data_IF_856079742247
#
_entry.id   IF_856079742247
#
_cell.length_a   1.000
_cell.length_b   1.000
_cell.length_c   1.000
_cell.angle_alpha   90.00
_cell.angle_beta   90.00
_cell.angle_gamma   90.00
#
_symmetry.space_group_name_H-M   'P 1'
#
loop_
_entity.id
_entity.type
_entity.pdbx_description
1 polymer ?
#
# COMPACT_ATOMS: atom_id res chain seq x y z
N UNK A 1 -32.54 43.43 -3.46
CA UNK A 1 -30.91 43.35 -3.35
C UNK A 1 -30.70 42.01 -3.11
N UNK A 2 -30.37 41.52 -3.55
CA UNK A 2 -30.07 39.96 -3.56
C UNK A 2 -28.46 39.56 -2.55
N UNK A 3 -28.21 38.93 -1.57
CA UNK A 3 -27.07 39.38 -1.15
C UNK A 3 -26.82 37.32 -1.49
N UNK A 4 -25.44 38.04 -2.34
CA UNK A 4 -25.02 36.68 -2.40
C UNK A 4 -23.72 36.25 -1.28
N UNK A 5 -24.71 35.13 -1.43
CA UNK A 5 -23.70 34.49 0.13
C UNK A 5 -22.40 33.64 -0.68
N UNK A 6 -21.24 34.54 -0.06
CA UNK A 6 -19.92 33.74 -0.73
C UNK A 6 -19.87 32.17 -0.32
N UNK A 7 -19.45 32.07 -1.26
CA UNK A 7 -19.25 29.86 -0.95
C UNK A 7 -18.05 30.37 -0.58
N UNK A 8 -17.70 29.79 0.75
CA UNK A 8 -16.69 29.73 1.04
C UNK A 8 -16.07 28.33 0.54
N UNK A 9 -14.52 28.17 0.04
CA UNK A 9 -14.13 27.57 -0.16
C UNK A 9 -13.43 26.72 0.71
N UNK A 10 -14.50 25.29 1.32
CA UNK A 10 -14.21 24.67 2.20
C UNK A 10 -12.72 23.74 1.47
N UNK A 11 -11.64 24.18 1.55
CA UNK A 11 -10.51 22.81 1.27
C UNK A 11 -11.01 21.58 2.11
N UNK A 12 -11.31 20.12 1.53
CA UNK A 12 -11.82 18.72 2.02
C UNK A 12 -10.66 18.41 2.74
N UNK A 13 -10.58 17.71 3.38
CA UNK A 13 -9.13 17.26 4.29
C UNK A 13 -8.23 16.81 3.26
N UNK A 14 -8.02 16.16 2.05
CA UNK A 14 -7.53 15.64 1.23
C UNK A 14 -6.60 17.01 0.26
N UNK A 15 -7.39 18.02 0.14
CA UNK A 15 -6.62 19.11 0.16
C UNK A 15 -6.00 20.22 1.16
N UNK A 16 -6.47 19.83 2.49
CA UNK A 16 -5.62 20.51 3.81
C UNK A 16 -4.74 19.89 3.93
N UNK A 17 -4.53 18.43 3.69
CA UNK A 17 -3.46 17.13 3.85
C UNK A 17 -2.13 18.14 2.19
N UNK A 18 -2.28 17.80 1.33
CA UNK A 18 -1.73 18.65 0.20
C UNK A 18 -1.16 20.10 0.67
N UNK A 19 -2.16 20.97 0.94
CA UNK A 19 -1.49 22.03 1.52
C UNK A 19 -0.68 21.99 2.22
N UNK A 20 -0.96 21.47 3.10
CA UNK A 20 0.06 21.07 4.60
C UNK A 20 1.34 20.50 4.11
N UNK A 21 1.42 18.81 3.13
CA UNK A 21 2.76 19.31 2.60
C UNK A 21 3.61 19.89 1.76
N UNK A 22 3.05 20.89 0.51
CA UNK A 22 3.11 22.05 0.03
C UNK A 22 3.93 23.08 1.13
N UNK A 23 3.40 23.18 1.78
CA UNK A 23 3.54 24.32 3.19
C UNK A 23 4.76 23.74 4.00
N UNK A 24 4.83 22.30 4.09
CA UNK A 24 5.91 21.66 5.05
C UNK A 24 7.32 21.88 4.20
N UNK A 25 7.07 20.96 2.51
CA UNK A 25 8.87 21.56 1.89
C UNK A 25 8.87 22.97 2.18
N UNK A 26 8.10 23.41 1.65
CA UNK A 26 8.86 25.35 1.60
C UNK A 26 9.02 25.80 2.64
N UNK A 27 8.17 25.08 3.49
CA UNK A 27 9.15 25.85 5.41
C UNK A 27 10.28 25.34 5.54
N UNK A 28 10.74 23.87 5.20
CA UNK A 28 11.76 22.82 5.01
C UNK A 28 12.77 23.55 3.99
N UNK A 29 12.09 23.73 2.68
CA UNK A 29 13.71 24.48 2.44
C UNK A 29 13.69 26.36 2.66
N UNK A 30 13.26 26.64 3.03
CA UNK A 30 13.43 28.08 3.57
C UNK A 30 14.17 28.12 5.26
N UNK A 31 13.79 27.70 6.02
CA UNK A 31 13.86 27.74 7.51
C UNK A 31 15.54 26.42 7.62
N UNK A 32 15.33 25.72 6.63
CA UNK A 32 16.66 24.19 6.70
C UNK A 32 17.01 23.48 7.61
N UNK A 33 17.54 23.04 8.53
CA UNK A 33 17.75 22.78 10.10
C UNK A 33 16.79 22.73 11.31
N UNK A 34 16.60 24.42 11.37
CA UNK A 34 15.90 24.63 12.02
C UNK A 34 14.56 23.75 12.69
N UNK A 35 14.21 23.43 11.25
CA UNK A 35 12.57 22.33 10.67
C UNK A 35 13.11 20.95 11.83
N UNK A 36 14.09 20.56 11.80
CA UNK A 36 14.12 19.43 12.78
C UNK A 36 13.75 19.60 14.10
N UNK A 37 13.52 20.28 14.89
CA UNK A 37 12.58 20.02 16.00
C UNK A 37 11.03 19.70 15.34
N UNK A 38 10.74 20.29 14.25
CA UNK A 38 9.51 19.57 13.96
C UNK A 38 8.88 17.98 13.81
N UNK A 39 10.14 17.42 13.85
CA UNK A 39 10.34 15.73 14.28
C UNK A 39 9.48 15.39 14.90
N UNK A 40 9.43 16.00 16.01
CA UNK A 40 8.71 15.41 17.58
C UNK A 40 7.07 15.54 17.18
N UNK A 41 7.05 15.92 16.71
CA UNK A 41 5.28 16.49 16.08
C UNK A 41 5.19 15.21 15.31
N UNK A 42 5.66 15.16 14.47
CA UNK A 42 5.89 14.19 13.35
C UNK A 42 5.75 12.79 13.91
N UNK A 43 6.69 12.42 14.27
CA UNK A 43 6.67 10.99 15.67
C UNK A 43 5.14 10.85 16.28
N UNK A 44 4.81 11.69 17.22
CA UNK A 44 3.85 12.05 18.13
C UNK A 44 2.67 11.49 17.14
N UNK A 45 2.45 12.72 15.68
CA UNK A 45 1.12 12.06 14.92
C UNK A 45 1.96 10.60 14.51
N UNK A 46 2.88 10.17 14.14
CA UNK A 46 2.65 8.98 13.68
C UNK A 46 2.17 7.23 14.83
N UNK A 47 2.96 7.82 16.34
CA UNK A 47 2.68 7.20 17.14
C UNK A 47 0.68 7.00 17.36
N UNK A 48 0.20 7.99 17.50
CA UNK A 48 -1.02 8.58 17.48
C UNK A 48 -2.06 7.36 16.67
N UNK A 49 -1.38 7.40 15.12
CA UNK A 49 -2.10 6.74 13.75
C UNK A 49 -1.61 5.03 14.20
N UNK A 50 -0.76 5.07 15.15
CA UNK A 50 -0.20 3.80 15.44
C UNK A 50 -1.68 2.87 16.59
N UNK A 51 -1.27 3.75 17.30
CA UNK A 51 -1.93 3.32 18.71
C UNK A 51 -3.71 2.79 18.67
N UNK A 52 -4.27 3.50 17.50
CA UNK A 52 -5.30 3.30 17.11
C UNK A 52 -5.76 2.19 16.38
N UNK A 53 -4.59 1.79 15.47
CA UNK A 53 -5.01 0.66 14.06
C UNK A 53 -4.81 -1.04 14.47
N UNK A 54 -3.98 -1.08 15.39
CA UNK A 54 -3.93 -2.22 15.77
C UNK A 54 -5.11 -2.73 16.58
N UNK A 55 -5.62 -2.26 17.17
CA UNK A 55 -6.83 -2.82 18.06
C UNK A 55 -8.07 -2.86 17.19
N UNK A 56 -8.45 -1.83 16.26
CA UNK A 56 -9.39 -1.61 15.36
C UNK A 56 -9.04 -2.91 14.19
N UNK A 57 -7.92 -3.30 13.81
CA UNK A 57 -7.67 -4.83 12.87
C UNK A 57 -8.22 -5.52 13.72
N UNK A 58 -7.55 -6.31 14.74
CA UNK A 58 -8.14 -7.38 15.61
C UNK A 58 -9.38 -7.61 15.75
N UNK A 59 -10.52 -6.24 16.16
CA UNK A 59 -11.86 -6.37 16.24
C UNK A 59 -12.47 -6.66 15.10
N UNK A 60 -11.94 -5.99 14.02
CA UNK A 60 -12.48 -5.88 12.58
C UNK A 60 -12.70 -7.69 11.61
N UNK A 61 -11.27 -8.10 12.29
CA UNK A 61 -11.12 -9.22 11.66
C UNK A 61 -11.85 -10.60 12.20
N UNK A 62 -11.79 -10.41 13.50
CA UNK A 62 -12.80 -10.86 14.32
C UNK A 62 -14.22 -11.04 14.00
N UNK A 63 -14.98 -9.82 13.66
CA UNK A 63 -16.09 -9.35 13.31
C UNK A 63 -16.30 -9.98 11.81
N UNK A 64 -15.47 -9.56 10.62
CA UNK A 64 -15.51 -10.38 9.66
C UNK A 64 -15.95 -11.38 9.02
N UNK A 65 -14.88 -12.26 9.67
CA UNK A 65 -15.02 -13.74 9.49
C UNK A 65 -15.79 -14.97 10.27
N UNK A 66 -16.73 -13.79 11.61
CA UNK A 66 -17.33 -14.48 12.45
C UNK A 66 -18.81 -14.55 11.83
N UNK A 67 -19.01 -13.26 11.49
CA UNK A 67 -20.38 -13.15 10.58
C UNK A 67 -20.60 -14.22 9.66
N UNK A 68 -19.72 -14.96 9.25
CA UNK A 68 -20.12 -15.82 7.96
C UNK A 68 -20.86 -17.53 8.58
N UNK A 69 -21.77 -17.56 7.62
CA UNK A 69 -22.32 -18.99 8.15
C UNK A 69 -21.30 -20.21 7.62
N UNK A 70 -21.55 -21.19 8.26
CA UNK A 70 -20.56 -22.18 7.51
C UNK A 70 -20.55 -22.93 6.36
N UNK A 71 -21.57 -22.74 6.00
CA UNK A 71 -21.47 -23.08 4.73
C UNK A 71 -20.75 -21.49 3.66
N UNK A 72 -21.12 -20.20 3.62
CA UNK A 72 -20.52 -19.34 3.00
C UNK A 72 -19.05 -19.16 3.52
N UNK A 73 -18.74 -19.33 4.49
CA UNK A 73 -17.07 -19.59 5.26
C UNK A 73 -16.27 -20.77 4.29
N UNK A 74 -17.06 -22.17 3.97
CA UNK A 74 -16.00 -22.84 2.95
C UNK A 74 -16.38 -22.45 1.62
N UNK A 75 -17.36 -21.95 1.10
CA UNK A 75 -17.37 -21.72 -0.28
C UNK A 75 -16.91 -20.54 -1.07
N UNK A 76 -16.36 -19.54 0.38
CA UNK A 76 -15.48 -18.33 -0.09
C UNK A 76 -14.18 -19.18 0.33
N UNK A 77 -13.39 -19.85 1.27
CA UNK A 77 -12.00 -19.88 2.04
C UNK A 77 -11.91 -20.98 0.21
N UNK A 78 -12.29 -21.91 -0.46
CA UNK A 78 -11.71 -22.81 -1.01
C UNK A 78 -12.16 -21.72 -2.93
N UNK A 79 -13.31 -21.36 -3.13
CA UNK A 79 -12.87 -20.59 -4.54
C UNK A 79 -12.27 -19.35 -4.71
N UNK A 80 -12.89 -18.46 -3.16
CA UNK A 80 -12.52 -16.84 -3.24
C UNK A 80 -10.93 -16.84 -2.66
N UNK A 81 -10.72 -17.60 -1.64
CA UNK A 81 -9.05 -18.01 -1.34
C UNK A 81 -8.32 -18.25 -2.17
N UNK A 82 -8.79 -19.18 -2.85
CA UNK A 82 -7.65 -20.10 -4.18
C UNK A 82 -7.71 -18.75 -5.21
N UNK A 83 -8.33 -18.07 -5.37
CA UNK A 83 -8.38 -16.42 -6.54
C UNK A 83 -7.45 -15.49 -5.22
N UNK A 84 -7.78 -15.47 -4.31
CA UNK A 84 -6.84 -14.36 -3.44
C UNK A 84 -4.82 -14.54 -3.40
N UNK A 85 -5.17 -15.91 -3.38
CA UNK A 85 -4.06 -16.18 -3.65
C UNK A 85 -2.91 -16.20 -4.90
N UNK A 86 -3.93 -16.16 -6.03
CA UNK A 86 -3.49 -15.87 -7.14
C UNK A 86 -3.07 -14.55 -7.55
N UNK A 87 -3.95 -13.32 -6.89
CA UNK A 87 -4.20 -12.10 -7.29
C UNK A 87 -2.76 -11.99 -6.24
N UNK A 88 -2.61 -12.02 -4.99
CA UNK A 88 -1.23 -11.90 -4.47
C UNK A 88 -0.21 -12.77 -5.31
N UNK A 89 0.00 -13.49 -5.51
CA UNK A 89 0.90 -14.08 -6.53
C UNK A 89 1.19 -12.93 -7.57
N UNK A 90 0.27 -12.93 -8.62
CA UNK A 90 0.11 -11.63 -9.37
C UNK A 90 1.05 -10.79 -8.79
N UNK A 91 0.35 -9.62 -7.78
CA UNK A 91 0.98 -8.50 -7.14
C UNK A 91 2.48 -8.55 -6.85
N UNK A 92 2.85 -9.48 -6.05
CA UNK A 92 4.30 -9.88 -5.89
C UNK A 92 5.23 -10.39 -6.60
N UNK A 93 5.17 -10.48 -7.89
CA UNK A 93 5.91 -11.16 -8.77
C UNK A 93 5.74 -9.70 -10.00
N UNK A 94 4.29 -8.78 -9.88
CA UNK A 94 5.05 -7.36 -10.21
C UNK A 94 6.06 -6.24 -9.51
N UNK A 95 5.49 -6.68 -8.54
CA UNK A 95 6.22 -5.81 -7.39
C UNK A 95 7.87 -5.99 -7.01
N UNK A 96 8.38 -7.48 -7.51
CA UNK A 96 9.73 -8.31 -7.52
C UNK A 96 10.94 -7.86 -8.75
N UNK A 97 9.66 -7.63 -9.24
CA UNK A 97 9.90 -7.40 -10.91
C UNK A 97 10.93 -5.38 -10.78
N UNK A 98 10.08 -4.88 -10.49
CA UNK A 98 10.38 -3.12 -10.04
C UNK A 98 11.67 -2.90 -9.65
N UNK A 99 12.51 -3.75 -8.77
CA UNK A 99 13.61 -3.33 -8.38
C UNK A 99 14.60 -3.20 -9.65
N UNK A 100 14.19 -4.15 -10.53
CA UNK A 100 15.04 -3.87 -11.81
C UNK A 100 15.37 -2.52 -12.58
N UNK A 101 14.37 -2.08 -12.48
CA UNK A 101 14.08 -0.33 -13.10
C UNK A 101 14.89 0.34 -11.87
N UNK A 102 15.73 -0.23 -10.56
CA UNK A 102 16.52 0.85 -10.09
C UNK A 102 17.75 1.19 -10.41
N UNK A 103 18.03 2.07 -10.76
CA UNK A 103 19.26 2.94 -11.60
C UNK A 103 20.41 1.91 -10.46
N UNK A 104 21.68 1.68 -10.83
CA UNK A 104 23.12 1.36 -9.99
C UNK A 104 23.59 2.49 -9.92
N UNK A 105 23.16 2.27 -8.46
CA UNK A 105 24.19 3.59 -7.72
C UNK A 105 25.47 2.94 -6.92
N UNK A 106 26.37 4.03 -7.50
CA UNK A 106 28.00 3.66 -7.06
C UNK A 106 27.86 4.56 -5.80
N UNK A 107 27.95 3.57 -4.95
CA UNK A 107 27.72 3.56 -3.44
C UNK A 107 28.43 4.73 -2.65
N UNK A 108 28.82 5.88 -2.76
CA UNK A 108 28.77 6.50 -1.78
C UNK A 108 27.79 6.50 -0.26
N UNK A 109 28.47 5.58 0.71
CA UNK A 109 27.85 5.01 1.85
C UNK A 109 28.01 6.12 2.74
N UNK A 110 27.05 7.06 2.48
CA UNK A 110 26.63 7.33 3.59
C UNK A 110 25.59 7.43 5.08
N UNK A 111 25.76 6.03 4.94
CA UNK A 111 25.08 5.95 5.80
C UNK A 111 26.51 4.76 6.84
N UNK A 112 26.72 5.32 7.78
CA UNK A 112 27.76 4.37 8.84
C UNK A 112 27.31 2.60 8.86
N UNK A 113 27.72 1.78 8.54
CA UNK A 113 27.74 0.63 8.46
C UNK A 113 27.70 0.36 10.49
N UNK A 114 27.74 1.12 10.71
CA UNK A 114 28.65 0.84 12.19
C UNK A 114 26.85 0.91 13.01
N UNK A 115 25.94 0.91 12.69
CA UNK A 115 24.68 1.10 13.44
C UNK A 115 23.84 -0.08 13.17
N UNK A 116 24.36 -0.99 12.13
CA UNK A 116 23.69 -2.40 12.16
C UNK A 116 24.19 -3.35 13.56
N UNK A 117 23.23 -2.77 14.45
CA UNK A 117 22.87 -3.87 15.28
C UNK A 117 22.24 -5.49 14.83
N UNK A 118 23.52 -6.08 14.75
CA UNK A 118 22.68 -7.62 14.49
C UNK A 118 22.06 -8.12 15.46
N UNK A 119 20.59 -7.86 14.93
CA UNK A 119 19.24 -8.24 15.81
C UNK A 119 19.67 -10.12 15.28
N UNK A 120 19.14 -10.91 16.76
CA UNK A 120 19.04 -11.95 16.96
C UNK A 120 18.38 -12.87 15.72
N UNK A 121 18.35 -13.76 14.80
CA UNK A 121 17.52 -14.20 14.07
C UNK A 121 16.39 -14.42 14.94
N UNK A 122 15.26 -13.83 13.99
CA UNK A 122 13.87 -13.81 13.89
C UNK A 122 13.10 -14.81 14.24
N UNK A 123 12.99 -15.64 15.46
CA UNK A 123 12.55 -16.94 15.38
C UNK A 123 10.92 -16.79 14.05
N UNK A 124 10.72 -16.94 13.23
CA UNK A 124 9.55 -17.78 12.52
C UNK A 124 8.59 -17.69 13.19
N UNK A 125 8.43 -19.36 14.05
CA UNK A 125 7.38 -19.81 14.50
C UNK A 125 6.58 -18.62 15.58
N UNK A 126 7.52 -18.35 16.15
CA UNK A 126 7.02 -16.98 17.22
C UNK A 126 6.68 -15.98 16.62
N UNK A 127 6.78 -15.40 15.43
CA UNK A 127 6.34 -14.46 14.83
C UNK A 127 5.37 -14.54 14.59
N UNK A 128 4.77 -15.72 14.03
CA UNK A 128 3.67 -16.30 13.71
C UNK A 128 2.74 -16.79 14.69
N UNK A 129 3.14 -17.41 15.49
CA UNK A 129 2.29 -18.89 16.31
C UNK A 129 3.04 -18.42 17.78
N UNK A 130 2.18 -17.16 18.32
CA UNK A 130 2.94 -16.55 19.68
C UNK A 130 2.42 -17.63 20.95
N UNK A 131 3.33 -17.53 21.80
CA UNK A 131 2.67 -18.26 22.93
C UNK A 131 1.77 -17.77 23.59
N UNK A 132 2.38 -16.40 23.55
CA UNK A 132 0.70 -15.10 24.27
C UNK A 132 0.81 -14.43 23.17
N UNK A 133 -0.88 -14.57 22.60
CA UNK A 133 -1.07 -13.47 21.60
C UNK A 133 -1.54 -11.87 22.29
N UNK A 134 -1.74 -12.05 23.51
CA UNK A 134 -1.85 -10.41 23.98
C UNK A 134 -0.29 -10.09 24.26
N UNK A 135 0.72 -10.99 24.53
CA UNK A 135 2.25 -10.09 23.78
C UNK A 135 2.24 -9.81 22.87
N UNK A 136 2.05 -10.60 22.13
CA UNK A 136 1.98 -9.99 20.47
C UNK A 136 1.29 -8.64 20.53
N UNK A 137 0.22 -8.34 20.62
CA UNK A 137 -0.56 -7.04 21.01
C UNK A 137 -0.08 -5.83 20.97
N UNK A 138 0.46 -5.88 22.53
CA UNK A 138 0.86 -5.33 23.13
C UNK A 138 2.84 -4.90 22.44
N UNK A 139 3.42 -5.96 21.66
CA UNK A 139 4.43 -5.24 21.58
C UNK A 139 4.55 -5.31 20.03
N UNK A 140 3.32 -4.70 19.29
CA UNK A 140 2.88 -4.75 18.27
C UNK A 140 3.49 -5.83 17.25
N UNK A 141 3.51 -7.32 17.14
CA UNK A 141 3.69 -8.51 16.37
C UNK A 141 2.26 -8.44 15.35
N UNK A 142 2.31 -7.85 14.23
CA UNK A 142 1.27 -7.68 13.69
C UNK A 142 0.90 -9.16 13.36
N UNK A 143 1.69 -9.90 12.78
CA UNK A 143 1.54 -11.36 11.75
C UNK A 143 0.64 -12.04 12.70
N UNK A 144 1.51 -12.33 14.33
CA UNK A 144 0.57 -12.85 14.97
C UNK A 144 -0.66 -12.42 15.38
N UNK A 145 -0.96 -11.15 15.67
CA UNK A 145 -1.88 -10.34 16.15
C UNK A 145 -3.23 -11.18 15.23
N UNK A 146 -2.77 -10.69 13.69
CA UNK A 146 -3.56 -11.11 12.86
C UNK A 146 -3.91 -12.72 12.88
N UNK A 147 -3.17 -13.24 13.05
CA UNK A 147 -3.37 -14.72 12.51
C UNK A 147 -4.30 -15.34 13.93
N UNK A 148 -3.90 -14.79 15.16
CA UNK A 148 -4.66 -15.09 16.03
C UNK A 148 -5.92 -14.34 16.16
N UNK A 149 -6.59 -13.17 15.50
CA UNK A 149 -7.44 -12.71 15.18
C UNK A 149 -8.39 -13.44 14.11
N UNK A 150 -7.91 -13.53 13.07
CA UNK A 150 -8.20 -14.97 12.04
C UNK A 150 -8.86 -15.97 12.85
N UNK A 151 -8.42 -16.81 13.98
CA UNK A 151 -8.09 -18.20 13.98
C UNK A 151 -9.69 -18.04 15.24
N UNK A 152 -9.71 -16.97 15.81
CA UNK A 152 -10.90 -16.12 16.46
C UNK A 152 -12.05 -16.22 16.03
N UNK A 153 -11.86 -15.50 14.84
CA UNK A 153 -12.77 -15.05 13.94
C UNK A 153 -13.45 -16.60 12.92
N UNK A 154 -12.53 -17.64 13.07
CA UNK A 154 -13.08 -18.94 12.35
C UNK A 154 -13.69 -19.56 13.49
N UNK A 155 -12.97 -19.43 14.65
CA UNK A 155 -14.01 -20.22 15.72
C UNK A 155 -15.24 -19.47 15.77
N UNK A 156 -15.63 -18.38 15.97
CA UNK A 156 -16.89 -17.90 16.05
C UNK A 156 -18.18 -18.73 15.24
N UNK A 157 -17.63 -19.01 13.59
CA UNK A 157 -18.50 -19.41 12.66
C UNK A 157 -19.21 -20.40 13.30
N UNK A 158 -19.28 -21.59 13.82
CA UNK A 158 -20.19 -22.78 14.53
C UNK A 158 -21.07 -22.33 15.48
N UNK A 159 -21.06 -21.37 16.27
CA UNK A 159 -21.53 -20.93 17.53
C UNK A 159 -22.84 -20.18 17.44
N UNK A 160 -23.56 -20.97 17.79
CA UNK A 160 -25.49 -20.91 17.41
C UNK A 160 -25.95 -19.29 18.36
N UNK A 161 -24.81 -18.63 19.62
CA UNK A 161 -25.45 -17.80 20.19
C UNK A 161 -24.14 -16.17 19.59
N UNK A 162 -23.45 -16.53 18.63
CA UNK A 162 -22.76 -15.16 18.43
C UNK A 162 -22.95 -14.26 18.19
N UNK A 163 -23.79 -14.06 17.94
CA UNK A 163 -24.55 -12.60 17.05
C UNK A 163 -24.39 -11.72 17.74
N UNK A 164 -25.07 -11.91 19.26
CA UNK A 164 -24.79 -10.59 20.50
C UNK A 164 -23.09 -10.18 20.63
N UNK A 165 -22.33 -11.23 20.90
CA UNK A 165 -20.79 -10.97 20.88
C UNK A 165 -20.47 -10.62 19.46
N UNK A 166 -20.52 -10.66 18.43
CA UNK A 166 -20.45 -9.98 16.56
C UNK A 166 -21.02 -8.86 17.05
N UNK A 167 -22.12 -8.49 17.55
CA UNK A 167 -22.96 -6.92 17.42
C UNK A 167 -21.74 -6.40 18.74
N UNK A 168 -22.06 -6.48 19.83
CA UNK A 168 -20.90 -6.09 20.66
C UNK A 168 -19.43 -6.05 20.33
N UNK A 169 -18.84 -6.27 19.68
CA UNK A 169 -17.45 -6.25 18.76
C UNK A 169 -17.76 -5.59 17.68
N UNK A 170 -18.54 -5.58 17.03
CA UNK A 170 -18.91 -4.41 15.63
C UNK A 170 -18.92 -2.94 16.40
N UNK A 171 -19.50 -3.03 17.50
CA UNK A 171 -20.02 -1.66 18.03
C UNK A 171 -18.32 -0.94 18.78
N UNK A 172 -17.55 -2.14 19.48
CA UNK A 172 -15.96 -1.57 19.61
C UNK A 172 -15.08 -1.41 18.19
N UNK A 173 -15.83 -2.06 17.04
CA UNK A 173 -14.73 -1.63 16.24
C UNK A 173 -14.89 -0.31 15.46
N UNK A 174 -16.61 -0.10 15.46
CA UNK A 174 -16.82 1.52 14.91
C UNK A 174 -16.42 2.31 15.89
N UNK A 175 -16.42 2.23 17.35
CA UNK A 175 -15.70 3.05 18.33
C UNK A 175 -13.79 3.20 18.34
N UNK A 176 -13.23 2.16 17.87
CA UNK A 176 -11.85 2.00 17.43
C UNK A 176 -11.97 2.87 16.17
N UNK A 177 -12.75 2.87 15.32
CA UNK A 177 -12.57 3.60 14.00
C UNK A 177 -12.97 4.71 13.93
N UNK A 178 -13.55 5.58 14.97
CA UNK A 178 -13.71 7.16 15.15
C UNK A 178 -12.63 7.40 15.58
N UNK A 179 -12.20 6.83 16.87
CA UNK A 179 -10.92 7.52 17.33
C UNK A 179 -9.29 7.55 16.23
N UNK A 180 -9.88 6.31 15.15
CA UNK A 180 -8.69 6.37 13.86
C UNK A 180 -8.73 7.38 13.11
N UNK A 181 -10.08 7.81 12.99
CA UNK A 181 -10.80 8.89 12.33
C UNK A 181 -10.29 9.82 12.27
N UNK A 182 -10.70 10.46 14.11
CA UNK A 182 -10.15 11.50 14.72
C UNK A 182 -8.55 11.88 14.75
N UNK A 183 -7.69 10.87 14.38
CA UNK A 183 -6.16 10.63 14.17
C UNK A 183 -6.18 11.48 13.00
N UNK A 184 -6.69 10.79 12.06
CA UNK A 184 -6.95 11.21 10.68
C UNK A 184 -7.05 12.59 10.17
N UNK A 185 -7.95 13.26 11.37
CA UNK A 185 -7.97 14.70 11.32
C UNK A 185 -7.02 15.62 11.46
N UNK A 186 -6.02 15.15 12.26
CA UNK A 186 -4.48 15.81 12.40
C UNK A 186 -3.58 15.88 11.27
N UNK A 187 -3.72 14.94 10.39
CA UNK A 187 -2.61 14.76 9.11
C UNK A 187 -2.13 15.58 8.49
N UNK A 188 -2.87 17.13 8.21
CA UNK A 188 -2.46 18.10 7.65
C UNK A 188 -1.44 18.58 8.16
N UNK A 189 -1.40 18.33 10.01
CA UNK A 189 -0.56 19.04 10.32
C UNK A 189 0.44 18.18 10.93
N UNK A 190 -0.20 16.64 10.90
CA UNK A 190 1.48 15.73 11.01
C UNK A 190 2.07 15.95 9.82
N UNK A 191 1.26 16.07 8.74
CA UNK A 191 2.24 15.98 7.11
C UNK A 191 2.83 17.20 7.25
N UNK A 192 2.44 17.95 7.57
CA UNK A 192 3.07 19.31 7.77
C UNK A 192 4.74 19.46 8.16
N UNK A 193 4.75 18.99 9.34
CA UNK A 193 5.87 18.41 10.30
C UNK A 193 6.78 17.66 10.03
N UNK A 194 6.28 16.76 9.12
CA UNK A 194 7.17 15.65 8.87
C UNK A 194 7.40 16.22 7.09
N UNK A 195 6.99 16.58 6.73
CA UNK A 195 7.49 17.78 5.34
C UNK A 195 8.57 18.56 5.34
N UNK A 196 8.21 19.42 6.28
CA UNK A 196 9.65 20.21 7.08
C UNK A 196 10.00 19.62 7.53
N UNK A 197 10.21 18.91 8.81
CA UNK A 197 11.68 18.45 8.82
C UNK A 197 12.43 17.41 7.51
N UNK A 198 11.55 16.90 6.94
CA UNK A 198 12.48 16.51 5.81
C UNK A 198 13.04 16.72 5.07
N UNK A 199 12.46 17.69 4.30
CA UNK A 199 13.13 19.14 3.06
C UNK A 199 14.14 20.03 3.88
N UNK A 200 14.26 19.95 5.27
CA UNK A 200 15.06 20.84 5.83
C UNK A 200 16.55 20.34 6.28
N UNK A 201 16.36 18.78 6.66
CA UNK A 201 17.64 18.21 6.68
C UNK A 201 17.91 16.94 5.48
N UNK A 202 17.25 16.81 4.33
CA UNK A 202 17.60 15.87 3.29
C UNK A 202 18.48 16.68 2.34
N UNK A 203 19.03 16.29 2.11
CA UNK A 203 20.02 16.80 0.84
C UNK A 203 19.42 16.42 -0.58
N UNK A 204 19.71 17.20 -1.28
CA UNK A 204 18.73 17.49 -2.68
C UNK A 204 19.15 15.85 -3.61
N UNK A 205 20.67 15.11 -3.58
CA UNK A 205 20.48 14.11 -3.82
C UNK A 205 19.33 13.16 -3.32
N UNK A 206 19.18 12.90 -2.11
CA UNK A 206 18.07 12.28 -1.24
C UNK A 206 16.64 12.30 -1.87
N UNK A 207 16.16 13.95 -2.09
CA UNK A 207 15.01 13.80 -3.12
C UNK A 207 15.33 13.46 -4.05
N UNK A 208 15.94 13.68 -4.99
CA UNK A 208 16.41 12.89 -6.56
C UNK A 208 16.10 11.14 -6.18
N UNK A 209 16.05 10.63 -5.49
CA UNK A 209 16.16 9.49 -5.12
C UNK A 209 14.61 8.73 -5.14
N UNK A 210 13.74 9.69 -4.48
CA UNK A 210 12.55 9.22 -4.01
C UNK A 210 11.89 9.39 -5.61
N UNK A 211 12.48 9.71 -6.35
CA UNK A 211 12.09 9.99 -7.72
C UNK A 211 11.83 8.10 -8.28
N UNK A 212 12.84 7.89 -7.81
CA UNK A 212 12.87 6.35 -8.39
C UNK A 212 11.52 5.35 -7.71
N UNK A 213 11.25 5.73 -6.46
CA UNK A 213 10.10 5.16 -5.47
C UNK A 213 8.86 5.42 -6.46
N UNK A 214 8.46 7.05 -6.57
CA UNK A 214 7.39 7.42 -7.10
C UNK A 214 7.30 6.57 -8.70
N UNK A 215 7.96 6.71 -9.62
CA UNK A 215 8.29 6.19 -10.57
C UNK A 215 7.63 4.49 -10.51
N UNK A 216 8.74 4.01 -10.13
CA UNK A 216 8.06 2.19 -9.87
C UNK A 216 6.82 2.19 -9.50
N UNK A 217 6.36 2.74 -8.12
CA UNK A 217 5.16 2.82 -7.35
C UNK A 217 3.69 2.81 -8.46
N UNK A 218 4.12 4.01 -9.26
CA UNK A 218 3.12 4.27 -10.54
C UNK A 218 2.93 3.73 -11.76
N UNK A 219 4.43 3.58 -12.07
CA UNK A 219 4.01 2.54 -13.27
C UNK A 219 3.56 0.87 -12.86
N UNK A 220 3.84 0.25 -11.69
CA UNK A 220 3.81 -1.17 -11.20
C UNK A 220 2.07 -0.87 -10.86
N UNK A 221 1.31 0.33 -10.28
CA UNK A 221 0.22 0.27 -10.04
C UNK A 221 -0.54 0.49 -11.41
N UNK A 222 -0.33 1.53 -12.49
CA UNK A 222 -0.98 1.33 -13.53
C UNK A 222 -1.17 -0.30 -14.74
N UNK A 223 0.27 -0.85 -14.66
CA UNK A 223 0.19 -1.97 -15.25
C UNK A 223 -0.75 -3.03 -14.38
N UNK A 224 -0.57 -2.64 -13.52
CA UNK A 224 -1.88 -4.10 -12.46
C UNK A 224 -3.27 -3.50 -12.89
N UNK A 225 -3.21 -2.13 -13.00
CA UNK A 225 -4.91 -1.73 -12.67
C UNK A 225 -5.08 -1.61 -14.02
N UNK A 226 -4.91 -1.25 -14.84
CA UNK A 226 -5.35 -0.97 -16.31
C UNK A 226 -4.75 -2.48 -17.58
N UNK A 227 -4.03 -3.30 -17.10
CA UNK A 227 -3.45 -4.37 -17.87
C UNK A 227 -3.70 -5.77 -17.39
N UNK A 228 -2.90 -6.00 -16.23
CA UNK A 228 -3.18 -7.23 -15.75
C UNK A 228 -4.13 -7.50 -15.33
N UNK A 229 -4.86 -7.11 -14.40
CA UNK A 229 -5.86 -7.33 -13.55
C UNK A 229 -7.43 -7.60 -14.28
N UNK A 230 -7.65 -6.72 -15.57
CA UNK A 230 -8.85 -6.68 -16.21
C UNK A 230 -8.82 -7.77 -17.19
N UNK A 231 -7.65 -7.96 -17.69
CA UNK A 231 -7.41 -8.66 -18.96
C UNK A 231 -7.24 -10.09 -18.35
N UNK A 232 -7.18 -10.32 -16.62
CA UNK A 232 -7.56 -11.52 -16.58
C UNK A 232 -8.81 -12.17 -16.62
N UNK A 233 -9.57 -11.07 -15.98
CA UNK A 233 -10.95 -11.11 -16.31
C UNK A 233 -11.65 -11.48 -17.56
N UNK A 234 -11.00 -10.94 -18.66
CA UNK A 234 -11.49 -11.27 -19.82
C UNK A 234 -10.70 -12.48 -20.45
N UNK A 235 -9.85 -12.96 -19.85
CA UNK A 235 -9.01 -14.61 -20.01
C UNK A 235 -10.23 -15.39 -20.21
N UNK A 236 -10.74 -15.14 -18.47
CA UNK A 236 -11.17 -16.25 -17.83
C UNK A 236 -12.66 -16.31 -17.36
N UNK A 237 -13.21 -15.23 -17.86
CA UNK A 237 -14.98 -14.78 -18.05
C UNK A 237 -15.42 -14.19 -19.53
N UNK A 238 -16.62 -14.15 -19.18
CA UNK A 238 -17.70 -14.09 -20.64
C UNK A 238 -17.38 -12.59 -20.55
N UNK A 239 -17.06 -11.58 -19.93
CA UNK A 239 -16.51 -10.58 -19.92
C UNK A 239 -15.03 -9.99 -20.79
N UNK A 240 -15.80 -8.56 -21.41
CA UNK A 240 -14.85 -8.21 -22.30
C UNK A 240 -14.01 -7.32 -21.41
N UNK A 241 -12.30 -7.09 -22.02
CA UNK A 241 -11.65 -6.01 -21.73
C UNK A 241 -12.15 -4.76 -21.44
N UNK A 242 -12.79 -4.51 -22.38
CA UNK A 242 -13.67 -2.60 -22.25
C UNK A 242 -14.51 -2.76 -21.31
N UNK A 243 -14.90 -3.67 -21.97
CA UNK A 243 -16.40 -3.62 -20.39
C UNK A 243 -16.16 -3.96 -18.79
N UNK A 244 -14.93 -4.17 -18.59
CA UNK A 244 -14.62 -4.51 -17.32
C UNK A 244 -13.88 -3.17 -16.86
N UNK A 245 -13.02 -2.44 -18.06
CA UNK A 245 -12.50 -1.46 -17.63
C UNK A 245 -13.52 0.04 -17.63
N UNK A 246 -14.63 -0.52 -18.56
CA UNK A 246 -15.32 0.52 -18.61
C UNK A 246 -16.25 1.46 -17.64
N UNK A 247 -16.67 -0.04 -17.06
CA UNK A 247 -17.61 -0.28 -15.59
C UNK A 247 -16.87 0.40 -14.72
N UNK A 248 -15.89 0.02 -14.28
CA UNK A 248 -14.51 0.39 -13.34
C UNK A 248 -14.70 1.81 -13.42
N UNK A 249 -14.84 2.73 -14.37
CA UNK A 249 -14.65 4.01 -14.30
C UNK A 249 -14.34 5.09 -13.16
N UNK A 250 -16.21 4.86 -12.91
CA UNK A 250 -16.27 5.78 -11.95
C UNK A 250 -16.10 5.60 -10.69
N UNK A 251 -15.99 4.42 -10.11
CA UNK A 251 -14.97 3.96 -9.17
C UNK A 251 -14.15 3.96 -9.25
N UNK A 252 -13.08 3.97 -10.56
CA UNK A 252 -11.52 4.20 -10.04
C UNK A 252 -11.15 6.27 -9.93
N UNK A 253 -11.83 6.77 -10.91
CA UNK A 253 -11.66 7.94 -10.60
C UNK A 253 -12.27 8.61 -8.95
N UNK A 254 -13.37 8.27 -8.37
CA UNK A 254 -14.07 8.21 -7.19
C UNK A 254 -12.29 7.99 -6.46
N UNK A 255 -12.24 7.21 -6.51
CA UNK A 255 -11.25 6.19 -5.56
C UNK A 255 -10.15 6.79 -5.94
N UNK A 256 -9.89 7.03 -6.99
CA UNK A 256 -8.21 8.01 -7.08
C UNK A 256 -8.68 9.29 -6.44
N UNK A 257 -9.69 10.43 -6.58
CA UNK A 257 -9.61 11.87 -6.66
C UNK A 257 -10.06 11.36 -4.71
N UNK A 258 -10.38 10.26 -3.95
CA UNK A 258 -10.73 10.51 -2.33
C UNK A 258 -9.36 9.80 -2.20
N UNK A 259 -8.74 8.93 -2.19
CA UNK A 259 -7.88 8.21 -1.76
C UNK A 259 -8.74 7.10 -0.24
N UNK A 260 -9.22 6.89 -1.24
CA UNK A 260 -10.52 5.71 0.49
C UNK A 260 -11.22 5.29 -0.48
N UNK A 261 -10.73 3.97 -0.31
CA UNK A 261 -11.51 2.74 -0.87
C UNK A 261 -12.88 2.66 -0.44
N UNK A 262 -13.18 2.47 0.69
CA UNK A 262 -14.51 2.57 1.60
C UNK A 262 -15.74 3.28 0.61
N UNK A 263 -15.45 4.65 0.54
CA UNK A 263 -16.02 5.40 -0.42
C UNK A 263 -16.33 4.84 -1.99
N UNK A 264 -15.78 3.97 -2.25
CA UNK A 264 -16.02 3.21 -3.87
C UNK A 264 -16.51 1.46 -3.63
N UNK A 265 -16.97 1.24 -2.47
CA UNK A 265 -17.83 0.25 -2.26
C UNK A 265 -19.23 0.13 -3.12
N UNK A 266 -20.08 0.99 -2.69
CA UNK A 266 -21.41 1.06 -3.37
C UNK A 266 -21.21 0.74 -4.36
N UNK A 267 -20.34 1.88 -5.66
CA UNK A 267 -20.31 2.01 -6.48
C UNK A 267 -19.95 0.63 -6.88
N UNK A 268 -19.50 -0.10 -6.42
CA UNK A 268 -18.14 -1.73 -7.41
C UNK A 268 -19.48 -2.41 -7.08
N UNK A 269 -20.11 -2.13 -6.32
CA UNK A 269 -21.49 -3.02 -6.31
C UNK A 269 -21.93 -3.03 -7.43
N UNK A 270 -23.00 -2.18 -7.39
CA UNK A 270 -23.82 -1.48 -8.15
C UNK A 270 -23.15 -2.09 -9.78
N UNK A 271 -21.53 -1.54 -9.90
CA UNK A 271 -20.83 -1.64 -11.51
C UNK A 271 -20.76 -3.54 -11.81
N UNK A 272 -20.50 -4.23 -10.25
CA UNK A 272 -20.48 -5.60 -10.55
C UNK A 272 -21.88 -6.17 -11.48
N UNK A 273 -23.16 -5.85 -10.51
CA UNK A 273 -24.33 -6.43 -10.55
C UNK A 273 -24.72 -5.90 -12.21
N UNK A 274 -24.55 -4.15 -12.40
CA UNK A 274 -24.76 -3.90 -14.01
C UNK A 274 -24.14 -4.55 -15.14
N UNK A 275 -23.08 -5.31 -14.98
CA UNK A 275 -22.65 -6.33 -15.63
C UNK A 275 -22.75 -7.60 -16.14
N UNK A 276 -23.52 -7.85 -14.80
CA UNK A 276 -24.00 -9.77 -14.61
C UNK A 276 -25.36 -9.39 -15.62
N UNK A 277 -25.88 -8.46 -15.36
CA UNK A 277 -27.16 -7.96 -16.15
C UNK A 277 -27.18 -7.84 -17.62
N UNK A 278 -25.88 -6.94 -17.37
CA UNK A 278 -25.67 -6.76 -19.22
C UNK A 278 -25.44 -7.99 -19.96
N UNK A 279 -24.63 -8.82 -19.37
CA UNK A 279 -24.25 -10.06 -20.15
C UNK A 279 -25.35 -11.19 -19.87
N UNK A 280 -26.43 -11.08 -19.60
CA UNK A 280 -27.60 -11.93 -18.96
C UNK A 280 -26.85 -13.11 -18.30
N UNK A 281 -26.45 -12.99 -17.58
CA UNK A 281 -25.66 -13.82 -16.31
C UNK A 281 -26.26 -14.12 -15.12
N UNK A 282 -27.62 -13.51 -15.15
CA UNK A 282 -28.03 -13.26 -13.63
C UNK A 282 -29.05 -14.65 -13.64
N UNK A 283 -28.16 -15.50 -12.53
CA UNK A 283 -27.99 -16.55 -11.53
C UNK A 283 -28.97 -15.73 -10.42
N UNK A 284 -30.03 -16.24 -10.04
CA UNK A 284 -31.11 -15.78 -8.58
C UNK A 284 -30.08 -15.41 -7.63
N UNK A 285 -28.85 -15.73 -7.03
CA UNK A 285 -28.02 -15.57 -6.20
C UNK A 285 -26.95 -14.83 -6.94
N UNK A 286 -26.38 -14.36 -8.07
CA UNK A 286 -25.37 -13.77 -8.74
C UNK A 286 -25.59 -12.14 -7.92
N UNK A 287 -26.19 -11.52 -7.30
CA UNK A 287 -26.51 -10.07 -6.48
C UNK A 287 -26.36 -10.32 -5.17
N UNK A 288 -26.90 -11.77 -4.96
CA UNK A 288 -26.27 -11.88 -3.45
C UNK A 288 -24.83 -12.46 -3.00
N UNK A 289 -24.12 -13.05 -4.10
CA UNK A 289 -22.67 -13.41 -4.28
C UNK A 289 -21.73 -11.80 -4.10
N UNK A 290 -22.16 -10.98 -4.76
CA UNK A 290 -21.61 -9.84 -5.04
C UNK A 290 -21.55 -8.95 -4.06
N UNK A 291 -22.79 -9.04 -3.60
CA UNK A 291 -23.21 -7.89 -1.86
C UNK A 291 -22.44 -9.03 -0.90
N UNK A 292 -22.15 -10.06 -0.73
CA UNK A 292 -21.22 -10.84 0.24
C UNK A 292 -19.70 -10.73 0.19
N UNK A 293 -19.39 -10.87 -1.50
CA UNK A 293 -18.26 -10.68 -1.59
C UNK A 293 -16.81 -9.32 -1.07
N UNK A 294 -18.02 -8.25 -1.91
CA UNK A 294 -17.18 -6.86 -1.85
C UNK A 294 -17.17 -6.58 -0.36
N UNK A 295 -17.60 -6.21 0.84
CA UNK A 295 -17.13 -6.10 1.92
C UNK A 295 -16.13 -7.47 2.48
N UNK A 296 -16.44 -8.36 2.37
CA UNK A 296 -15.74 -9.03 2.98
C UNK A 296 -13.99 -9.41 2.24
N UNK A 297 -14.02 -9.32 0.89
CA UNK A 297 -13.00 -9.10 0.09
C UNK A 297 -12.22 -7.70 0.62
N UNK A 298 -12.64 -7.00 1.12
CA UNK A 298 -12.10 -5.36 1.02
C UNK A 298 -11.33 -6.14 2.96
N UNK A 299 -11.54 -6.43 3.53
CA UNK A 299 -11.07 -6.86 4.97
C UNK A 299 -9.74 -7.67 4.84
N UNK A 300 -9.08 -8.15 3.27
CA UNK A 300 -7.99 -9.07 2.99
C UNK A 300 -6.93 -7.74 2.18
N UNK A 301 -5.97 -8.21 2.61
CA UNK A 301 -5.03 -7.32 1.70
C UNK A 301 -4.97 -7.01 0.26
N UNK A 302 -5.55 -6.01 -0.18
CA UNK A 302 -5.56 -5.85 -2.03
C UNK A 302 -4.42 -5.60 -2.30
N UNK A 303 -4.19 -5.89 -3.92
CA UNK A 303 -2.80 -5.56 -4.74
C UNK A 303 -2.12 -4.04 -4.05
N UNK A 304 -3.12 -3.14 -4.13
CA UNK A 304 -2.58 -1.91 -4.16
C UNK A 304 -2.31 -1.80 -2.88
N UNK A 305 -2.73 -2.75 -0.93
CA UNK A 305 -2.11 -2.59 0.22
C UNK A 305 -0.52 -3.28 -0.30
N UNK A 306 -0.52 -4.65 -0.88
CA UNK A 306 0.59 -5.07 -1.41
C UNK A 306 1.65 -4.51 -2.17
N UNK A 307 1.03 -3.28 -2.77
CA UNK A 307 2.24 -2.82 -3.74
C UNK A 307 3.04 -1.73 -2.74
N UNK A 308 2.62 -1.39 -1.26
CA UNK A 308 3.30 -0.99 -1.14
C UNK A 308 4.30 -1.25 0.16
N UNK A 309 4.62 -2.96 -0.22
CA UNK A 309 6.34 -3.27 -0.07
C UNK A 309 6.98 -2.91 -0.78
N UNK A 310 6.89 -2.44 -1.87
CA UNK A 310 7.99 -1.81 -2.82
C UNK A 310 8.79 -1.11 -2.35
N UNK A 311 8.16 -0.02 -1.56
CA UNK A 311 8.65 0.84 0.03
C UNK A 311 10.21 0.19 0.67
N UNK A 312 9.95 -1.20 0.67
CA UNK A 312 10.87 -2.02 1.59
C UNK A 312 11.75 -2.23 0.62
N UNK A 313 11.39 -2.90 -0.59
CA UNK A 313 12.26 -2.75 -1.54
C UNK A 313 13.54 -1.77 -1.80
N UNK A 314 12.74 -0.53 -2.23
CA UNK A 314 12.76 0.68 -2.43
C UNK A 314 14.61 1.35 -0.94
N UNK A 315 13.91 1.21 0.43
CA UNK A 315 14.34 1.24 1.00
C UNK A 315 15.63 0.87 1.20
N UNK A 316 15.45 -0.36 1.14
CA UNK A 316 17.20 -1.65 1.19
C UNK A 316 17.90 -0.70 -0.07
N UNK A 317 17.29 -0.57 -1.16
CA UNK A 317 18.29 0.04 -2.85
C UNK A 317 18.75 1.25 -1.72
N UNK A 318 18.13 1.52 -1.75
CA UNK A 318 18.40 3.41 -0.73
C UNK A 318 19.64 3.77 0.04
N UNK A 319 19.53 2.29 1.09
CA UNK A 319 20.55 2.75 1.86
C UNK A 319 21.68 1.62 1.53
N UNK A 320 21.97 1.46 0.23
CA UNK A 320 22.94 0.81 -0.37
C UNK A 320 22.76 -1.09 -0.06
N UNK A 321 22.22 -1.26 0.55
CA UNK A 321 21.86 -3.20 1.18
C UNK A 321 20.29 -3.47 0.41
N UNK A 322 20.73 -3.62 -1.05
CA UNK A 322 19.53 -4.41 -1.83
C UNK A 322 19.31 -5.55 -1.27
N UNK A 323 17.92 -6.18 -0.91
CA UNK A 323 17.24 -7.13 -0.47
C UNK A 323 17.55 -8.31 -1.52
N UNK A 324 18.40 -9.41 -0.79
CA UNK A 324 18.88 -10.69 -1.78
C UNK A 324 17.27 -11.25 -2.04
N UNK A 325 17.45 -11.79 -3.50
CA UNK A 325 16.18 -12.59 -4.18
C UNK A 325 15.94 -13.77 -3.03
N UNK A 326 16.89 -13.89 -1.89
CA UNK A 326 16.66 -15.39 -1.43
C UNK A 326 15.56 -14.60 -0.26
N UNK A 327 15.75 -13.79 0.07
CA UNK A 327 14.63 -13.12 1.21
C UNK A 327 13.33 -12.72 0.80
N UNK A 328 12.94 -12.67 -0.59
CA UNK A 328 11.66 -12.42 -1.26
C UNK A 328 10.84 -13.57 -0.56
N UNK A 329 10.49 -14.61 -0.13
CA UNK A 329 9.88 -15.96 0.06
C UNK A 329 9.17 -15.16 1.53
N UNK A 330 10.43 -14.49 2.51
CA UNK A 330 10.01 -14.25 3.35
C UNK A 330 9.68 -13.02 3.96
N UNK A 331 10.22 -11.82 3.13
CA UNK A 331 9.31 -10.73 2.71
C UNK A 331 7.74 -10.50 2.32
N UNK A 332 7.22 -11.31 1.43
CA UNK A 332 6.37 -12.34 0.71
C UNK A 332 5.04 -12.40 1.86
N UNK A 333 5.91 -13.55 2.70
CA UNK A 333 4.78 -13.89 3.66
C UNK A 333 5.06 -12.99 5.29
N UNK A 334 5.74 -12.16 5.65
CA UNK A 334 5.16 -11.36 6.52
C UNK A 334 4.74 -10.07 6.47
N UNK A 335 4.99 -9.70 4.88
CA UNK A 335 4.71 -8.82 4.34
C UNK A 335 2.57 -8.57 3.87
N UNK A 336 2.49 -10.21 3.31
CA UNK A 336 0.94 -10.25 2.92
C UNK A 336 0.73 -10.09 4.45
N UNK A 337 1.07 -10.76 5.57
CA UNK A 337 0.46 -11.51 7.09
C UNK A 337 0.27 -9.77 7.53
N UNK A 338 1.20 -8.61 7.82
CA UNK A 338 1.18 -7.25 7.97
C UNK A 338 -0.22 -6.80 7.66
N UNK A 339 0.30 -7.12 6.16
CA UNK A 339 -0.86 -5.71 5.60
C UNK A 339 -2.16 -6.31 5.78
N UNK A 340 -2.80 -7.48 6.60
CA UNK A 340 -3.72 -7.20 7.20
C UNK A 340 -4.48 -6.29 7.59
N UNK A 341 -3.19 -5.74 8.39
CA UNK A 341 -3.60 -4.54 9.29
C UNK A 341 -3.50 -2.74 7.86
N UNK A 342 -3.39 -1.99 8.68
CA UNK A 342 -2.85 -0.62 7.51
C UNK A 342 -1.46 -0.41 7.16
N UNK A 343 -1.19 -0.07 5.63
CA UNK A 343 0.37 -0.06 5.56
C UNK A 343 1.32 0.67 6.83
N UNK A 344 -0.01 1.74 7.05
CA UNK A 344 0.73 2.71 8.46
C UNK A 344 1.87 2.05 9.52
N UNK A 345 0.84 0.86 9.51
CA UNK A 345 1.69 -0.50 10.77
C UNK A 345 2.53 -1.46 10.23
N UNK A 346 2.28 -1.83 9.29
CA UNK A 346 3.21 -2.73 8.69
C UNK A 346 4.27 -2.43 7.72
N UNK A 347 4.59 -1.49 7.45
CA UNK A 347 5.30 -0.74 7.47
C UNK A 347 6.85 -0.03 7.99
N UNK A 348 6.77 0.47 9.31
CA UNK A 348 7.64 0.19 10.39
C UNK A 348 7.99 -1.13 11.04
N UNK A 349 7.29 -2.09 10.88
CA UNK A 349 7.16 -3.33 11.37
C UNK A 349 8.51 -4.06 10.41
N UNK A 350 7.89 -4.01 9.08
CA UNK A 350 8.50 -4.39 8.39
C UNK A 350 10.02 -4.04 7.72
N UNK A 351 10.20 -2.70 8.15
CA UNK A 351 11.37 -2.07 8.17
C UNK A 351 12.21 -2.92 8.92
N UNK A 352 11.67 -2.62 10.57
CA UNK A 352 12.36 -3.21 11.44
C UNK A 352 12.45 -4.87 10.96
N UNK A 353 12.04 -5.72 10.68
CA UNK A 353 12.17 -6.91 10.35
C UNK A 353 13.00 -6.97 9.36
N UNK A 354 12.78 -6.53 8.49
CA UNK A 354 14.31 -6.73 6.95
C UNK A 354 15.68 -5.79 7.71
N UNK A 355 15.80 -5.34 8.82
CA UNK A 355 17.01 -4.60 9.17
C UNK A 355 17.49 -3.16 8.83
N UNK A 356 15.80 -2.52 7.91
CA UNK A 356 15.77 -1.26 7.48
C UNK A 356 16.43 -0.15 8.38
N UNK A 357 16.68 0.90 8.42
CA UNK A 357 16.57 1.80 9.72
C UNK A 357 15.20 2.43 9.31
N UNK A 358 14.50 2.39 10.79
CA UNK A 358 13.12 2.45 10.76
C UNK A 358 12.59 4.24 10.84
N UNK A 359 13.72 5.11 10.82
CA UNK A 359 13.71 6.62 10.24
C UNK A 359 13.37 6.92 9.11
N UNK A 360 13.61 5.67 8.19
CA UNK A 360 13.02 6.02 6.66
C UNK A 360 11.28 5.92 6.71
N UNK A 361 10.60 5.20 7.52
CA UNK A 361 9.06 5.62 7.56
C UNK A 361 8.76 7.09 7.86
N UNK A 362 9.65 7.77 7.61
CA UNK A 362 9.07 9.30 7.36
C UNK A 362 9.00 9.52 6.12
N UNK A 363 9.72 9.23 4.91
CA UNK A 363 9.29 8.82 3.49
C UNK A 363 8.53 8.33 3.16
N UNK A 364 7.86 7.60 4.13
CA UNK A 364 6.68 6.46 3.73
C UNK A 364 5.42 7.38 3.64
N UNK A 365 5.38 7.96 4.70
CA UNK A 365 4.26 9.20 4.88
C UNK A 365 4.36 9.86 4.27
N UNK A 366 5.62 10.65 3.68
CA UNK A 366 6.07 12.07 2.72
C UNK A 366 4.80 11.18 1.49
N UNK A 367 5.28 10.24 0.72
CA UNK A 367 5.35 9.49 -0.48
C UNK A 367 3.83 9.08 -0.64
N UNK A 368 3.16 8.63 0.44
CA UNK A 368 1.99 8.04 0.92
C UNK A 368 1.08 9.16 0.50
N UNK A 369 1.56 10.57 0.41
CA UNK A 369 0.19 11.53 -0.11
C UNK A 369 -0.20 11.39 -1.68
N UNK A 370 0.59 10.78 -2.40
CA UNK A 370 0.30 10.34 -3.90
C UNK A 370 0.26 9.30 -4.17
N UNK A 371 1.27 8.65 -3.41
CA UNK A 371 1.10 6.51 -3.66
C UNK A 371 -0.16 6.26 -3.29
N UNK A 372 -1.06 6.50 -2.49
CA UNK A 372 -2.13 5.69 -1.86
C UNK A 372 -3.31 6.25 -2.31
N UNK A 373 -3.07 7.37 -3.70
CA UNK A 373 -4.16 7.47 -4.78
C UNK A 373 -4.12 6.56 -5.60
N UNK A 374 -3.08 5.94 -6.12
CA UNK A 374 -2.33 5.14 -6.90
C UNK A 374 -2.72 3.79 -6.42
N UNK A 375 -2.37 3.64 -4.65
CA UNK A 375 -2.78 2.22 -3.97
C UNK A 375 -4.41 2.31 -4.14
N UNK A 376 -5.37 3.29 -4.19
CA UNK A 376 -6.39 3.27 -3.80
C UNK A 376 -7.54 2.97 -5.30
N UNK A 377 -6.62 3.13 -6.40
CA UNK A 377 -7.12 3.25 -7.69
C UNK A 377 -7.35 1.50 -8.01
N UNK A 378 -5.47 1.06 -8.06
CA UNK A 378 -5.31 -0.26 -7.62
C UNK A 378 -6.40 -1.63 -7.01
N UNK A 379 -6.60 -0.63 -6.23
CA UNK A 379 -7.03 -1.82 -4.60
C UNK A 379 -9.02 -1.64 -5.26
N UNK A 380 -9.34 -0.93 -6.16
CA UNK A 380 -10.48 -0.29 -6.42
C UNK A 380 -10.81 -1.34 -7.69
N UNK A 381 -9.54 -1.64 -8.71
CA UNK A 381 -9.38 -2.47 -10.16
C UNK A 381 -9.66 -4.08 -9.08
N UNK A 382 -8.54 -3.97 -8.17
CA UNK A 382 -8.83 -4.95 -7.48
C UNK A 382 -10.06 -6.21 -7.09
N UNK A 383 -11.29 -5.23 -6.26
CA UNK A 383 -11.77 -5.54 -5.31
C UNK A 383 -12.98 -5.98 -6.70
N UNK A 384 -12.64 -5.02 -8.04
CA UNK A 384 -14.11 -5.53 -9.03
C UNK A 384 -13.99 -6.48 -10.03
N UNK A 385 -12.56 -7.03 -9.86
CA UNK A 385 -11.92 -7.90 -11.05
C UNK A 385 -12.35 -8.87 -9.74
N UNK A 386 -11.19 -9.01 -8.94
CA UNK A 386 -12.00 -9.76 -7.84
C UNK A 386 -13.08 -11.19 -7.56
N UNK A 387 -14.25 -9.65 -7.21
CA UNK A 387 -15.34 -10.18 -7.63
C UNK A 387 -16.16 -10.43 -8.02
N UNK A 388 -15.82 -9.87 -9.48
CA UNK A 388 -16.25 -10.91 -10.78
C UNK A 388 -15.70 -12.22 -10.94
N UNK A 389 -14.59 -12.59 -10.79
CA UNK A 389 -14.12 -13.62 -11.11
C UNK A 389 -14.64 -14.91 -9.26
N UNK A 390 -14.65 -13.94 -8.17
CA UNK A 390 -14.85 -15.25 -7.25
C UNK A 390 -16.64 -15.06 -7.82
N UNK A 391 -17.09 -14.86 -7.96
CA UNK A 391 -18.74 -14.96 -8.51
C UNK A 391 -19.12 -15.70 -9.91
N UNK A 392 -18.02 -15.62 -10.72
CA UNK A 392 -18.14 -16.65 -11.76
C UNK A 392 -17.35 -18.01 -11.29
N UNK A 393 -16.42 -17.75 -10.39
CA UNK A 393 -16.43 -19.31 -10.38
C UNK A 393 -16.99 -19.69 -9.47
N UNK A 394 -18.14 -19.54 -8.31
CA UNK A 394 -19.01 -19.83 -7.69
C UNK A 394 -20.03 -20.13 -8.40
N UNK A 395 -20.88 -19.76 -9.49
CA UNK A 395 -21.87 -19.81 -10.36
C UNK A 395 -21.36 -20.48 -11.59
N UNK A 396 -20.69 -20.99 -11.56
CA UNK A 396 -20.21 -22.08 -12.51
C UNK A 396 -19.78 -21.58 -14.01
N UNK A 397 -19.52 -19.77 -14.07
CA UNK A 397 -19.05 -19.30 -14.97
C UNK A 397 -18.20 -18.86 -15.56
N UNK A 398 -17.14 -19.69 -15.01
CA UNK A 398 -15.75 -19.62 -15.09
C UNK A 398 -15.13 -20.52 -16.04
N UNK A 399 -14.53 -19.50 -17.18
CA UNK A 399 -13.74 -21.02 -18.20
C UNK A 399 -12.57 -20.89 -18.27
N UNK A 400 -11.88 -21.74 -18.13
CA UNK A 400 -10.14 -21.83 -18.15
C UNK A 400 -9.86 -22.71 -19.90
N UNK A 401 -9.09 -21.46 -20.79
CA UNK A 401 -9.04 -21.75 -22.06
C UNK A 401 -7.48 -21.96 -21.36
N UNK A 402 -6.22 -22.95 -21.60
CA UNK A 402 -5.38 -22.68 -21.05
C UNK A 402 -3.92 -21.76 -21.88
N UNK A 403 -4.86 -21.90 -23.19
CA UNK A 403 -4.29 -21.43 -24.76
C UNK A 403 -4.45 -19.66 -24.19
N UNK A 404 -5.20 -19.31 -24.17
CA UNK A 404 -5.80 -17.65 -24.19
C UNK A 404 -5.58 -17.47 -22.77
N UNK A 405 -4.92 -18.34 -21.59
CA UNK A 405 -4.43 -17.69 -20.24
C UNK A 405 -2.47 -18.15 -20.43
N UNK A 406 -2.53 -18.56 -21.20
CA UNK A 406 -0.50 -18.66 -21.80
C UNK A 406 -0.53 -17.70 -22.04
N UNK A 407 -1.26 -17.10 -23.08
CA UNK A 407 -0.90 -15.78 -24.04
C UNK A 407 -1.21 -14.52 -23.63
N UNK A 408 -1.78 -14.73 -22.41
CA UNK A 408 -2.13 -13.19 -21.61
C UNK A 408 -0.91 -13.34 -20.90
N UNK A 409 -0.48 -14.70 -20.05
CA UNK A 409 0.82 -14.64 -18.89
C UNK A 409 1.98 -14.21 -19.80
N UNK A 410 1.86 -14.59 -20.99
CA UNK A 410 3.18 -14.54 -21.93
C UNK A 410 3.24 -12.67 -21.99
N UNK A 411 2.08 -12.44 -22.61
CA UNK A 411 2.60 -11.10 -22.96
C UNK A 411 2.63 -9.97 -21.59
N UNK A 412 1.97 -10.37 -21.02
CA UNK A 412 1.82 -9.63 -19.45
C UNK A 412 3.47 -9.34 -18.88
N UNK A 413 4.00 -10.86 -18.87
CA UNK A 413 5.52 -10.70 -18.82
C UNK A 413 6.08 -10.29 -19.44
N UNK A 414 6.03 -10.06 -21.13
CA UNK A 414 6.86 -9.04 -22.25
C UNK A 414 6.33 -7.20 -21.93
N UNK A 415 5.36 -7.04 -21.43
CA UNK A 415 4.86 -5.80 -21.33
C UNK A 415 5.48 -5.28 -20.05
N UNK A 416 4.97 -6.42 -19.16
CA UNK A 416 5.85 -6.00 -17.60
C UNK A 416 7.65 -5.64 -17.82
N UNK A 417 8.21 -6.61 -18.46
CA UNK A 417 9.49 -6.49 -18.77
C UNK A 417 9.96 -5.95 -19.60
N UNK A 418 9.08 -4.71 -20.24
CA UNK A 418 9.73 -4.27 -21.19
C UNK A 418 9.20 -2.68 -20.59
N UNK A 419 8.08 -2.65 -19.70
CA UNK A 419 8.30 -0.95 -19.46
C UNK A 419 8.99 -1.21 -18.19
N UNK A 420 9.16 -2.30 -17.45
CA UNK A 420 10.85 -2.17 -16.09
C UNK A 420 11.49 -1.11 -16.75
N UNK A 421 12.05 -2.48 -17.49
CA UNK A 421 13.08 -1.57 -18.56
C UNK A 421 13.29 -0.23 -18.85
N UNK A 422 12.21 0.07 -19.71
CA UNK A 422 12.10 1.31 -20.16
C UNK A 422 11.74 2.64 -18.65
N UNK A 423 11.28 2.21 -17.66
CA UNK A 423 11.43 2.80 -16.71
C UNK A 423 13.08 3.22 -15.82
N UNK A 424 13.76 1.88 -16.16
CA UNK A 424 14.84 1.86 -15.87
C UNK A 424 16.16 3.00 -16.55
N UNK A 425 15.64 3.09 -18.14
CA UNK A 425 16.34 3.71 -19.11
C UNK A 425 16.01 4.98 -18.54
N UNK A 426 14.71 5.57 -18.63
CA UNK A 426 14.50 6.91 -18.07
C UNK A 426 14.89 7.48 -16.77
N UNK A 427 15.26 6.43 -15.71
CA UNK A 427 15.74 6.66 -14.28
C UNK A 427 17.07 6.96 -14.00
N UNK A 428 17.68 5.88 -15.26
CA UNK A 428 19.26 6.26 -15.39
C UNK A 428 19.43 7.45 -16.17
N UNK A 429 18.92 7.82 -16.87
CA UNK A 429 19.00 8.91 -17.68
C UNK A 429 18.93 10.43 -16.39
N UNK A 430 17.74 10.42 -16.11
CA UNK A 430 17.66 11.02 -14.71
C UNK A 430 19.45 12.23 -13.73
N UNK A 431 19.57 10.10 -13.36
CA UNK A 431 20.40 9.80 -12.26
C UNK A 431 21.52 10.75 -13.13
N UNK A 432 22.06 10.25 -14.43
CA UNK A 432 23.10 10.95 -15.02
C UNK A 432 23.19 12.55 -14.81
N UNK A 433 22.10 13.34 -15.32
CA UNK A 433 22.12 14.50 -15.49
C UNK A 433 22.09 15.42 -14.10
N UNK A 434 21.55 14.27 -13.02
CA UNK A 434 21.63 14.98 -11.37
C UNK A 434 23.23 15.38 -11.33
N UNK A 435 23.88 13.83 -11.14
CA UNK A 435 25.55 14.20 -11.38
C UNK A 435 26.14 14.83 -12.09
N UNK A 436 25.41 14.66 -12.85
CA UNK A 436 26.64 16.06 -13.95
C UNK A 436 26.66 17.28 -13.46
N UNK A 437 25.37 17.39 -12.73
CA UNK A 437 25.24 19.18 -12.24
C UNK A 437 25.92 19.44 -11.06
N UNK A 438 25.85 18.15 -10.05
CA UNK A 438 26.21 18.12 -8.89
C UNK A 438 28.02 18.07 -9.05
N UNK A 439 28.42 17.43 -9.53
CA UNK A 439 29.85 17.68 -9.91
C UNK A 439 30.38 19.64 -10.97
N UNK A 440 29.53 19.98 -11.34
CA UNK A 440 29.68 20.97 -12.09
C UNK A 440 29.86 22.06 -10.93
N UNK A 441 28.81 22.12 -10.00
CA UNK A 441 28.17 22.55 -8.66
C UNK A 441 29.54 22.76 -7.58
N UNK A 442 30.00 21.62 -7.40
CA UNK A 442 30.79 20.93 -6.43
C UNK A 442 32.28 21.62 -6.98
N UNK A 443 32.72 21.98 -8.75
CA UNK A 443 33.52 22.07 -9.13
C UNK A 443 33.84 23.67 -8.99
N UNK A 444 32.08 24.61 -8.69
CA UNK A 444 32.18 25.64 -8.75
C UNK A 444 32.53 26.20 -7.14
N UNK A 445 32.00 25.14 -6.28
CA UNK A 445 32.76 25.49 -4.77
C UNK A 445 34.20 25.58 -4.69
N UNK A 446 34.73 24.59 -5.38
CA UNK A 446 36.31 24.92 -5.32
C UNK A 446 36.68 26.33 -5.96
N UNK A 447 36.42 26.25 -6.67
CA UNK A 447 36.72 27.73 -7.19
C UNK A 447 36.43 29.11 -6.44
N UNK A 448 35.14 28.99 -5.68
CA UNK A 448 35.00 29.90 -5.06
C UNK A 448 35.56 29.91 -3.48
N UNK A 449 36.22 28.91 -2.88
CA UNK A 449 37.15 29.05 -1.64
C UNK A 449 38.36 29.95 -1.82
N UNK A 450 38.73 30.71 -0.90
CA UNK A 450 40.27 31.33 -1.19
C UNK A 450 40.65 30.18 -0.63
N UNK A 451 41.74 29.98 -1.73
CA UNK A 451 43.12 29.59 -1.21
C UNK A 451 44.03 29.77 0.40
N UNK A 452 43.56 29.65 1.25
CA UNK A 452 44.61 29.81 2.23
C UNK A 452 45.76 28.97 2.07
N UNK A 453 46.86 30.12 1.56
CA UNK A 453 48.07 29.97 1.39
C UNK A 453 48.52 29.70 2.83
N UNK A 454 48.70 28.44 3.44
CA UNK A 454 49.74 27.84 4.72
C UNK A 454 51.12 28.03 4.21
N UNK A 455 51.83 29.53 4.52
CA UNK A 455 53.23 29.41 4.57
C UNK A 455 53.74 28.82 6.02
N UNK A 456 54.09 27.24 5.14
CA UNK A 456 55.20 27.06 6.40
C UNK A 456 56.38 27.99 6.15
N UNK A 457 56.59 28.28 8.20
CA UNK A 457 57.76 28.59 8.07
C UNK A 457 58.55 27.60 8.73
#
# INVERSE_FOLDING_TARGET
MATETKKKFRLGLSGSILLGFVLGILSGLFFGEYCAGLKIFGDAFIKLLQMSILPYIVVSLMVGIGRLSYQQAKVLAIKAGSLLLVFWGIALAVIFLMPLAFPSVETASFFSTTLVKVKEQVDFLELFIPSNPFSSLANNVIPASVLFSIAVGIGLIGIKEKHKLIDDLAILATALSRVANFVVYLTPIGVFAIAASAAGTMTLQEIGRLQVYFATFIVAAMILTFWVLPMLVATLTPFTYKDVVGTSKDALVTGFATGKLFIILPILIQNCNDLFERYKQEHKDTASFVDIIVPVSFNFPTTGKLLTLLFILFCAWFTGNAVSVTAYPYLSFIGISSLFASSNMAIPFLLDSMQIPSDLYHLFILTGIINKRFATLLAGMNLLTFTLLATCAITGLLSINWRKLFRFALLSVVLTVGVVAGTRFVLSFSATDAYSKDKVLAGMHLLNDPVEVVLHK
#
